data_IF_736790546831
#
_entry.id   IF_736790546831
#
_cell.length_a   1.000
_cell.length_b   1.000
_cell.length_c   1.000
_cell.angle_alpha   90.00
_cell.angle_beta   90.00
_cell.angle_gamma   90.00
#
_symmetry.space_group_name_H-M   'P 1'
#
loop_
_entity.id
_entity.type
_entity.pdbx_description
1 polymer ?
#
# COMPACT_ATOMS: atom_id res chain seq x y z
N UNK A 1 23.36 -14.59 29.10
CA UNK A 1 23.44 -14.15 27.43
C UNK A 1 23.02 -15.35 26.21
N UNK A 2 22.48 -16.74 26.08
CA UNK A 2 21.84 -16.72 25.37
C UNK A 2 20.58 -16.47 25.11
N UNK A 3 19.96 -16.71 26.26
CA UNK A 3 18.35 -16.12 26.09
C UNK A 3 18.04 -15.08 25.60
N UNK A 4 18.64 -14.01 26.14
CA UNK A 4 17.99 -12.34 25.34
C UNK A 4 18.32 -12.43 23.69
N UNK A 5 19.20 -13.57 23.24
CA UNK A 5 19.56 -13.29 21.35
C UNK A 5 18.44 -14.09 21.20
N UNK A 6 17.98 -15.37 21.63
CA UNK A 6 16.47 -15.92 21.29
C UNK A 6 15.15 -14.76 21.48
N UNK A 7 15.18 -14.62 22.69
CA UNK A 7 13.68 -13.14 22.70
C UNK A 7 13.91 -12.07 21.79
N UNK A 8 15.00 -11.15 21.22
CA UNK A 8 15.10 -10.39 20.73
C UNK A 8 14.81 -11.12 18.96
N UNK A 9 15.34 -12.34 18.79
CA UNK A 9 15.06 -12.71 17.30
C UNK A 9 13.33 -13.06 17.06
N UNK A 10 13.00 -13.07 18.07
CA UNK A 10 11.25 -14.27 18.60
C UNK A 10 11.17 -12.41 17.87
N UNK A 11 10.97 -11.79 18.44
CA UNK A 11 10.13 -10.18 18.55
C UNK A 11 10.56 -9.76 17.54
N UNK A 12 11.93 -10.03 16.65
CA UNK A 12 11.70 -9.41 15.37
C UNK A 12 11.32 -9.94 13.78
N UNK A 13 11.14 -11.41 14.43
CA UNK A 13 10.16 -12.04 13.44
C UNK A 13 8.81 -11.89 13.96
N UNK A 14 8.27 -11.51 14.74
CA UNK A 14 6.51 -10.82 15.38
C UNK A 14 6.72 -9.95 14.97
N UNK A 15 7.79 -9.26 14.81
CA UNK A 15 7.46 -7.76 13.92
C UNK A 15 7.21 -7.71 12.97
N UNK A 16 8.18 -8.47 12.36
CA UNK A 16 8.41 -8.31 10.59
C UNK A 16 7.28 -8.94 9.88
N UNK A 17 6.35 -10.02 10.84
CA UNK A 17 4.79 -10.44 10.03
C UNK A 17 4.08 -9.66 10.36
N UNK A 18 3.44 -8.85 11.67
CA UNK A 18 2.56 -7.70 11.62
C UNK A 18 3.17 -6.51 10.74
N UNK A 19 4.37 -5.99 10.48
CA UNK A 19 4.59 -5.15 9.09
C UNK A 19 3.90 -5.74 8.13
N UNK A 20 4.37 -6.57 7.79
CA UNK A 20 3.82 -7.93 6.41
C UNK A 20 2.43 -7.58 6.38
N UNK A 21 1.93 -8.10 7.26
CA UNK A 21 0.30 -8.55 7.27
C UNK A 21 -0.56 -6.99 7.29
N UNK A 22 -0.07 -5.86 7.83
CA UNK A 22 -0.27 -4.25 7.89
C UNK A 22 -0.07 -3.92 6.65
N UNK A 23 1.46 -3.80 5.90
CA UNK A 23 1.74 -3.73 4.75
C UNK A 23 0.44 -3.79 3.84
N UNK A 24 0.22 -5.41 3.83
CA UNK A 24 -0.62 -5.84 2.53
C UNK A 24 -1.51 -5.02 2.19
N UNK A 25 -2.65 -5.20 3.98
CA UNK A 25 -4.05 -4.24 3.92
C UNK A 25 -3.77 -3.11 4.04
N UNK A 26 -2.65 -2.22 3.72
CA UNK A 26 -3.09 -1.04 4.61
C UNK A 26 -2.87 -0.78 2.20
N UNK A 27 -1.68 -1.36 2.13
CA UNK A 27 -1.25 -1.35 0.33
C UNK A 27 -3.03 -1.48 -0.37
N UNK A 28 -3.71 -2.39 0.01
CA UNK A 28 -4.88 -3.02 -0.91
C UNK A 28 -5.67 -1.67 -0.45
N UNK A 29 -6.02 -0.66 0.98
CA UNK A 29 -6.88 -0.11 0.87
C UNK A 29 -6.54 1.20 0.26
N UNK A 30 -4.82 1.77 -0.29
CA UNK A 30 -4.57 2.51 -0.47
C UNK A 30 -4.47 2.34 -2.70
N UNK A 31 -4.48 1.55 -2.64
CA UNK A 31 -4.69 0.78 -4.32
C UNK A 31 -6.42 0.52 -4.39
N UNK A 32 -6.95 1.12 -3.92
CA UNK A 32 -8.30 0.31 -3.72
C UNK A 32 -9.74 1.75 -3.44
N UNK A 33 -10.04 1.95 -4.47
CA UNK A 33 -11.27 3.22 -4.49
C UNK A 33 -12.48 2.98 -5.04
N UNK A 34 -13.92 3.24 -4.60
CA UNK A 34 -14.93 2.90 -5.19
C UNK A 34 -15.22 4.27 -5.28
N UNK A 35 -15.08 4.80 -6.62
CA UNK A 35 -15.91 6.14 -7.21
C UNK A 35 -17.06 6.14 -7.70
N UNK A 36 -18.08 5.37 -7.49
CA UNK A 36 -19.27 4.95 -7.74
C UNK A 36 -20.21 5.60 -7.77
N UNK A 37 -20.14 6.12 -6.19
CA UNK A 37 -21.45 7.50 -5.56
C UNK A 37 -20.46 8.01 -4.69
N UNK A 38 -21.03 9.38 -4.36
CA UNK A 38 -19.89 10.27 -4.03
C UNK A 38 -20.07 9.61 -2.23
N UNK A 39 -20.67 8.74 -1.73
CA UNK A 39 -20.67 8.19 -0.65
C UNK A 39 -19.70 7.24 -0.41
N UNK A 40 -19.44 6.66 -1.58
CA UNK A 40 -18.54 5.34 -1.39
C UNK A 40 -17.04 5.93 -1.76
N UNK A 41 -17.05 7.46 -2.21
CA UNK A 41 -15.69 8.02 -2.82
C UNK A 41 -15.64 8.90 -1.13
N UNK A 42 -16.46 9.05 -0.92
CA UNK A 42 -16.62 9.84 0.69
C UNK A 42 -15.29 8.54 1.86
N UNK A 43 -15.66 7.35 1.84
CA UNK A 43 -15.67 6.46 2.67
C UNK A 43 -14.45 5.86 1.96
N UNK A 44 -14.08 6.02 0.60
CA UNK A 44 -12.20 5.83 0.26
C UNK A 44 -11.92 6.21 0.73
N UNK A 45 -11.59 7.71 0.74
CA UNK A 45 -10.46 8.78 1.08
C UNK A 45 -10.46 8.73 2.12
N UNK A 46 -11.53 8.58 3.25
CA UNK A 46 -11.84 8.62 4.98
C UNK A 46 -10.87 7.16 5.04
N UNK A 47 -11.27 6.01 4.09
CA UNK A 47 -10.45 4.70 4.19
C UNK A 47 -9.07 5.26 4.38
N UNK A 48 -8.44 5.93 3.31
CA UNK A 48 -7.01 5.92 2.77
C UNK A 48 -6.42 6.90 4.19
N UNK A 49 -6.87 7.68 4.68
CA UNK A 49 -6.72 8.65 5.94
C UNK A 49 -6.19 7.65 6.93
N UNK A 50 -7.18 6.83 7.48
CA UNK A 50 -7.08 5.93 8.18
C UNK A 50 -5.72 4.83 8.10
N UNK A 51 -5.29 4.33 7.33
CA UNK A 51 -4.54 3.43 6.59
C UNK A 51 -3.08 4.25 6.41
N UNK A 52 -2.74 5.47 6.28
CA UNK A 52 -2.13 6.31 5.85
C UNK A 52 -1.43 6.68 7.74
N UNK A 53 -0.15 7.50 7.66
CA UNK A 53 0.27 8.46 8.55
C UNK A 53 1.09 9.69 8.43
N UNK A 54 1.05 10.29 8.87
CA UNK A 54 2.22 11.79 8.41
C UNK A 54 1.72 12.44 7.54
N UNK A 55 3.25 12.48 6.32
CA UNK A 55 2.87 13.52 5.14
C UNK A 55 1.77 13.05 4.46
N UNK A 56 2.05 11.68 4.51
CA UNK A 56 0.85 10.64 3.39
C UNK A 56 -0.56 11.38 3.85
N UNK A 57 -0.54 10.95 4.69
CA UNK A 57 -2.28 11.49 5.86
C UNK A 57 -2.67 12.40 5.63
N UNK A 58 -1.75 13.66 5.42
CA UNK A 58 -1.67 15.27 5.45
C UNK A 58 -2.46 15.66 3.56
N UNK A 59 -1.66 14.98 2.88
CA UNK A 59 -1.90 14.94 1.39
C UNK A 59 -3.22 14.00 0.83
N UNK A 60 -3.62 13.04 1.68
CA UNK A 60 -4.67 12.30 1.69
C UNK A 60 -5.97 12.99 2.11
N UNK A 61 -5.65 13.91 3.04
CA UNK A 61 -6.38 14.92 3.67
C UNK A 61 -7.21 16.00 3.29
N UNK A 62 -6.20 16.65 2.05
CA UNK A 62 -6.79 18.11 1.13
C UNK A 62 -7.63 16.92 0.09
N UNK A 63 -7.22 15.74 -0.41
CA UNK A 63 -8.40 15.11 -1.18
C UNK A 63 -9.77 15.23 -1.33
N UNK A 64 -10.53 15.35 -2.29
CA UNK A 64 -11.24 15.60 -2.36
C UNK A 64 -12.21 14.26 -3.05
N UNK A 65 -13.23 13.85 -2.51
CA UNK A 65 -14.05 12.66 -2.86
C UNK A 65 -14.80 13.24 -3.85
N UNK A 66 -15.02 12.67 -5.31
CA UNK A 66 -14.95 12.93 -6.20
C UNK A 66 -15.45 11.54 -6.75
N UNK A 67 -16.69 11.44 -7.62
CA UNK A 67 -17.35 10.27 -8.31
C UNK A 67 -16.33 10.01 -9.67
N UNK A 68 -16.06 9.12 -10.25
CA UNK A 68 -15.61 9.25 -11.27
C UNK A 68 -15.28 7.37 -11.85
N UNK A 69 -14.34 6.81 -12.16
CA UNK A 69 -13.38 5.53 -12.14
C UNK A 69 -13.05 4.91 -10.86
N UNK A 70 -13.67 3.94 -10.78
CA UNK A 70 -13.08 2.86 -9.48
C UNK A 70 -12.03 2.18 -9.88
N UNK A 71 -11.03 1.98 -9.03
CA UNK A 71 -9.99 0.84 -9.35
C UNK A 71 -9.66 0.02 -7.92
N UNK A 72 -9.41 -1.33 -7.91
CA UNK A 72 -9.60 -2.22 -6.79
C UNK A 72 -8.40 -2.76 -6.93
N UNK A 73 -7.18 -2.53 -5.96
CA UNK A 73 -6.01 -3.03 -5.79
C UNK A 73 -5.68 -4.74 -5.07
N UNK A 74 -5.39 -5.63 -5.70
CA UNK A 74 -5.06 -6.75 -5.12
C UNK A 74 -3.07 -7.11 -4.89
N UNK A 75 -2.86 -6.96 -3.71
CA UNK A 75 -1.63 -7.28 -2.91
C UNK A 75 -1.43 -8.64 -3.80
N UNK A 76 -0.50 -9.03 -4.94
CA UNK A 76 -0.27 -10.51 -5.41
C UNK A 76 1.05 -10.74 -4.70
N UNK A 77 1.93 -9.93 -4.02
CA UNK A 77 2.77 -10.11 -3.71
C UNK A 77 3.37 -8.75 -2.82
N UNK A 78 4.30 -9.42 -1.14
CA UNK A 78 5.08 -8.00 -0.51
C UNK A 78 5.65 -8.97 0.12
N UNK A 79 7.18 -8.17 0.33
CA UNK A 79 7.97 -8.57 1.21
C UNK A 79 8.38 -7.49 1.92
N UNK A 80 8.91 -7.51 3.35
CA UNK A 80 9.82 -6.82 4.11
C UNK A 80 11.25 -6.47 3.51
N UNK A 81 11.63 -5.54 3.37
CA UNK A 81 12.76 -5.13 2.55
C UNK A 81 13.94 -4.17 3.69
N UNK A 82 13.36 -3.86 4.83
CA UNK A 82 13.73 -3.11 5.80
C UNK A 82 12.69 -3.39 7.19
N UNK A 83 13.69 -3.63 8.31
CA UNK A 83 12.95 -3.19 9.67
C UNK A 83 13.52 -2.56 10.73
N UNK A 84 13.19 -1.68 10.79
CA UNK A 84 13.63 -1.21 12.75
C UNK A 84 13.09 -0.94 13.72
N UNK A 85 12.78 -2.07 14.41
CA UNK A 85 11.82 -2.30 15.73
C UNK A 85 12.21 -0.89 16.89
N UNK A 86 13.40 -0.68 16.86
CA UNK A 86 13.69 0.50 17.74
C UNK A 86 13.14 1.84 17.56
N UNK A 87 13.65 2.36 16.10
CA UNK A 87 12.87 3.82 15.21
C UNK A 87 11.19 3.15 15.40
N UNK A 88 10.78 2.14 14.99
CA UNK A 88 9.22 2.14 14.83
C UNK A 88 8.81 2.48 13.05
N UNK A 89 9.90 2.17 12.29
CA UNK A 89 9.98 1.83 10.77
C UNK A 89 10.49 0.67 10.23
N UNK A 90 10.05 0.80 8.95
CA UNK A 90 9.94 -0.68 8.51
C UNK A 90 9.97 0.15 6.90
N UNK A 91 10.23 -0.88 5.98
CA UNK A 91 9.91 -1.04 4.60
C UNK A 91 9.64 -1.75 3.91
N UNK A 92 8.75 -2.15 3.37
CA UNK A 92 8.39 -3.35 2.37
C UNK A 92 7.88 -2.35 0.55
N UNK A 93 8.17 -3.96 0.04
CA UNK A 93 7.61 -3.81 -1.18
C UNK A 93 7.07 -4.68 -1.76
N UNK A 94 5.88 -4.20 -2.36
CA UNK A 94 4.63 -5.21 -2.80
C UNK A 94 4.06 -4.71 -4.42
N UNK A 95 3.79 -6.10 -5.18
CA UNK A 95 3.30 -6.17 -6.30
C UNK A 95 1.79 -6.00 -6.16
N UNK A 96 1.03 -5.08 -6.97
CA UNK A 96 0.05 -4.79 -6.96
C UNK A 96 -0.37 -5.32 -8.51
N UNK A 97 -1.82 -6.09 -8.11
CA UNK A 97 -2.89 -5.48 -9.30
C UNK A 97 -3.84 -4.77 -9.27
N UNK A 98 -4.07 -4.31 -10.40
CA UNK A 98 -4.96 -2.88 -10.10
C UNK A 98 -5.77 -2.77 -11.01
N UNK A 99 -7.24 -3.46 -10.94
CA UNK A 99 -8.43 -3.25 -11.64
C UNK A 99 -9.36 -2.10 -11.94
N UNK A 100 -9.00 -1.44 -13.04
CA UNK A 100 -9.49 -0.07 -13.41
C UNK A 100 -10.56 -0.30 -14.33
N UNK A 101 -11.78 0.12 -13.27
CA UNK A 101 -13.30 0.48 -14.33
C UNK A 101 -13.73 2.43 -14.67
N UNK A 102 -13.67 2.23 -15.86
CA UNK A 102 -13.86 3.90 -16.17
C UNK A 102 -15.58 3.78 -15.81
N UNK A 103 -15.42 5.25 -15.19
CA UNK A 103 -16.76 5.48 -14.73
C UNK A 103 -17.72 5.54 -16.23
N UNK A 104 -18.73 4.16 -15.93
CA UNK A 104 -20.16 4.16 -16.96
C UNK A 104 -19.57 2.56 -17.61
N UNK A 105 -18.65 2.32 -17.70
CA UNK A 105 -18.17 1.28 -18.12
C UNK A 105 -18.62 0.08 -16.90
N UNK A 106 -18.35 -1.43 -17.67
CA UNK A 106 -18.44 -2.24 -16.61
C UNK A 106 -17.02 -3.48 -17.11
N UNK A 107 -16.82 -3.24 -18.07
CA UNK A 107 -15.14 -3.41 -18.69
C UNK A 107 -14.18 -2.85 -17.33
N UNK A 108 -13.51 -3.78 -16.59
CA UNK A 108 -12.38 -3.10 -16.09
C UNK A 108 -11.11 -3.73 -16.66
N UNK A 109 -10.13 -2.74 -16.75
CA UNK A 109 -8.80 -2.64 -17.65
C UNK A 109 -7.49 -2.97 -16.15
N UNK A 110 -7.36 -4.44 -16.27
CA UNK A 110 -6.11 -4.86 -15.57
C UNK A 110 -4.80 -3.91 -15.62
N UNK A 111 -4.09 -3.79 -14.74
CA UNK A 111 -2.44 -3.58 -14.42
C UNK A 111 -1.77 -3.76 -13.37
N UNK A 112 -0.80 -3.88 -13.23
CA UNK A 112 0.64 -4.50 -12.74
C UNK A 112 1.31 -3.51 -12.48
N UNK A 113 1.66 -2.97 -11.40
CA UNK A 113 2.47 -2.16 -10.07
C UNK A 113 3.19 -2.82 -9.52
N UNK A 114 4.55 -2.02 -9.11
CA UNK A 114 5.31 -2.52 -7.76
C UNK A 114 5.37 -0.98 -7.11
N UNK A 115 4.89 -1.27 -5.90
CA UNK A 115 5.00 0.04 -5.04
C UNK A 115 6.19 -0.82 -3.64
N UNK A 116 6.68 0.69 -3.50
CA UNK A 116 7.80 0.69 -2.12
C UNK A 116 6.53 1.54 -1.22
N UNK A 117 6.70 0.92 -0.24
CA UNK A 117 5.88 1.25 0.70
C UNK A 117 7.08 1.37 2.56
N UNK A 118 6.86 2.72 3.12
CA UNK A 118 7.52 2.93 4.33
C UNK A 118 6.33 3.17 5.38
N UNK A 119 6.59 2.34 6.38
CA UNK A 119 5.82 2.11 7.19
C UNK A 119 6.28 3.08 8.26
N UNK A 120 5.20 3.40 9.36
CA UNK A 120 5.92 3.62 10.84
C UNK A 120 4.73 3.20 11.83
N UNK A 121 5.28 2.54 13.12
CA UNK A 121 4.81 2.26 13.94
C UNK A 121 3.80 3.15 14.53
N UNK A 122 2.13 3.19 14.89
CA UNK A 122 1.53 4.20 15.34
C UNK A 122 1.18 3.38 16.70
N UNK A 123 1.13 4.01 17.82
CA UNK A 123 0.18 3.78 18.41
C UNK A 123 0.46 2.46 19.15
N UNK A 124 -0.75 1.72 19.27
CA UNK A 124 -0.97 0.23 19.62
C UNK A 124 -0.54 -0.90 18.62
N UNK A 125 0.91 -1.09 18.56
CA UNK A 125 1.64 -1.64 17.48
C UNK A 125 1.05 -1.89 16.05
N UNK A 126 0.06 -0.74 15.43
CA UNK A 126 -0.47 -0.87 14.35
C UNK A 126 0.70 -0.25 13.13
N UNK A 127 0.77 -0.58 12.22
CA UNK A 127 1.70 -0.17 11.10
C UNK A 127 0.83 0.12 10.09
N UNK A 128 1.47 1.55 9.57
CA UNK A 128 0.22 2.72 8.97
C UNK A 128 1.45 3.17 7.69
N UNK A 129 1.10 3.37 6.70
CA UNK A 129 2.04 3.43 5.72
C UNK A 129 1.90 5.08 5.81
N UNK A 130 3.17 5.58 5.53
CA UNK A 130 3.59 7.24 6.01
C UNK A 130 4.52 7.67 4.54
N UNK A 131 4.99 6.89 3.87
CA UNK A 131 5.00 7.13 2.18
C UNK A 131 4.88 5.98 1.58
N UNK A 132 4.50 5.82 0.15
CA UNK A 132 3.82 5.12 -0.45
C UNK A 132 4.49 5.66 -2.12
N UNK A 133 5.34 4.73 -3.06
CA UNK A 133 6.35 5.45 -4.26
C UNK A 133 5.73 4.26 -5.09
N UNK A 134 5.57 4.70 -6.56
CA UNK A 134 5.36 3.50 -7.67
C UNK A 134 7.29 3.53 -8.17
N UNK A 135 7.00 2.27 -8.06
CA UNK A 135 8.37 1.65 -8.33
C UNK A 135 8.13 1.88 -10.07
N UNK A 136 9.17 2.26 -10.81
CA UNK A 136 9.28 1.91 -12.39
C UNK A 136 9.36 0.49 -12.74
N UNK A 137 8.18 -0.40 -12.76
CA UNK A 137 8.30 -1.48 -13.61
C UNK A 137 9.19 -1.06 -14.94
N UNK A 138 10.27 -1.41 -15.14
CA UNK A 138 10.93 -1.43 -16.33
C UNK A 138 10.16 -2.14 -17.34
N UNK A 139 8.91 -1.40 -18.21
CA UNK A 139 8.32 -1.47 -19.75
C UNK A 139 10.13 -1.72 -20.51
N UNK A 140 10.08 -3.01 -20.64
CA UNK A 140 11.08 -3.43 -21.63
C UNK A 140 10.21 -3.02 -23.08
N UNK A 141 10.23 -1.68 -23.42
CA UNK A 141 9.67 -1.36 -25.26
C UNK A 141 10.81 -2.64 -25.72
N UNK A 142 9.89 -3.60 -25.79
CA UNK A 142 9.71 -4.25 -27.61
C UNK A 142 9.05 -3.64 -28.33
N UNK A 143 9.45 -2.17 -29.01
CA UNK A 143 9.64 -1.20 -29.78
C UNK A 143 10.12 -2.39 -30.89
N UNK A 144 9.28 -3.18 -31.40
CA UNK A 144 9.00 -3.30 -32.84
C UNK A 144 9.27 -2.93 -34.02
N UNK A 145 10.61 -2.42 -34.07
CA UNK A 145 10.70 -1.63 -35.23
C UNK A 145 10.48 -2.44 -36.38
N UNK A 146 9.76 -1.98 -37.36
CA UNK A 146 8.40 -2.82 -37.92
C UNK A 146 7.81 -1.84 -39.71
N UNK A 147 8.71 -1.16 -40.02
CA UNK A 147 8.83 -0.88 -41.77
C UNK A 147 9.75 0.99 -42.06
#
# INVERSE_FOLDING_TARGET
>A
YAQARGDDSLAYGRARDAVLADGRRNIAVLTTFDASTRQTAQAGVSAWRAASTGPLQEELGRTEAKTGASARGTVTEAAVTALDTRAGTAKLIATVRVDVTPAGSKTPTTDRKRLEAVLARTGEDEWKVKALDAVPLARTAEDGDGR
#
